data_IF_694925752759
#
_entry.id   IF_694925752759
#
_cell.length_a   1.000
_cell.length_b   1.000
_cell.length_c   1.000
_cell.angle_alpha   90.00
_cell.angle_beta   90.00
_cell.angle_gamma   90.00
#
_symmetry.space_group_name_H-M   'P 1'
#
loop_
_entity.id
_entity.type
_entity.pdbx_description
1 polymer ?
#
# COMPACT_ATOMS: atom_id res chain seq x y z
N UNK A 1 -6.32 34.40 -30.17
CA UNK A 1 -5.70 33.12 -29.53
C UNK A 1 -6.34 32.89 -27.66
N UNK A 2 -7.43 32.19 -27.82
CA UNK A 2 -8.10 32.06 -26.68
C UNK A 2 -7.93 30.42 -26.32
N UNK A 3 -7.21 30.31 -25.59
CA UNK A 3 -7.03 28.35 -25.27
C UNK A 3 -7.83 28.57 -24.04
N UNK A 4 -9.24 28.06 -24.79
CA UNK A 4 -10.30 27.47 -23.89
C UNK A 4 -9.86 26.00 -23.81
N UNK A 5 -9.00 25.57 -23.19
CA UNK A 5 -8.37 24.24 -22.39
C UNK A 5 -9.90 23.92 -22.05
N UNK A 6 -10.54 23.37 -22.79
CA UNK A 6 -11.98 22.49 -21.80
C UNK A 6 -11.09 21.23 -21.40
N UNK A 7 -11.28 21.17 -20.00
CA UNK A 7 -11.23 20.30 -18.97
C UNK A 7 -11.89 19.77 -19.41
N UNK A 8 -11.81 18.56 -20.03
CA UNK A 8 -13.07 17.44 -20.31
C UNK A 8 -12.59 16.42 -19.07
N UNK A 9 -13.74 16.89 -17.80
CA UNK A 9 -13.85 16.23 -16.85
C UNK A 9 -14.54 15.21 -17.15
N UNK A 10 -13.45 13.91 -17.36
CA UNK A 10 -13.55 12.38 -17.73
C UNK A 10 -14.07 12.26 -16.97
N UNK A 11 -15.23 12.17 -16.53
CA UNK A 11 -16.11 11.27 -15.61
C UNK A 11 -15.52 9.95 -15.57
N UNK A 12 -14.74 9.22 -15.25
CA UNK A 12 -14.28 7.79 -14.79
C UNK A 12 -15.97 7.35 -14.27
N UNK A 13 -16.31 6.75 -15.01
CA UNK A 13 -17.29 5.98 -14.29
C UNK A 13 -16.38 5.26 -13.25
N UNK A 14 -17.28 5.42 -11.63
CA UNK A 14 -16.72 4.42 -10.73
C UNK A 14 -17.15 3.11 -10.75
N UNK A 15 -17.22 2.38 -11.81
CA UNK A 15 -17.47 1.06 -11.74
C UNK A 15 -16.99 0.45 -10.81
N UNK A 16 -15.73 0.72 -10.01
CA UNK A 16 -15.45 -0.16 -9.12
C UNK A 16 -15.00 0.65 -7.84
N UNK A 17 -15.73 1.49 -7.59
CA UNK A 17 -16.09 2.32 -6.37
C UNK A 17 -14.47 2.91 -5.59
N UNK A 18 -13.60 3.48 -6.61
CA UNK A 18 -12.30 4.13 -6.38
C UNK A 18 -12.49 5.20 -5.75
N UNK A 19 -11.90 5.58 -3.91
CA UNK A 19 -11.91 6.81 -3.69
C UNK A 19 -11.04 7.74 -3.41
N UNK A 20 -11.04 9.11 -3.45
CA UNK A 20 -10.06 9.60 -3.06
C UNK A 20 -8.65 8.77 -2.48
N UNK A 21 -9.61 8.51 -1.01
CA UNK A 21 -8.03 7.80 -0.14
C UNK A 21 -7.92 6.75 -0.91
N UNK A 22 -7.92 6.35 -1.75
CA UNK A 22 -6.81 4.91 -2.68
C UNK A 22 -5.84 5.55 -3.53
N UNK A 23 -6.37 6.60 -3.94
CA UNK A 23 -5.74 7.12 -4.92
C UNK A 23 -4.18 8.25 -4.20
N UNK A 24 -4.55 8.76 -3.34
CA UNK A 24 -4.19 9.12 -1.79
C UNK A 24 -2.66 8.02 -1.48
N UNK A 25 -3.89 6.82 -0.87
CA UNK A 25 -2.61 5.93 -0.47
C UNK A 25 -1.59 5.41 -1.57
N UNK A 26 -2.17 5.14 -2.99
CA UNK A 26 -1.48 4.85 -3.83
C UNK A 26 -0.22 5.80 -4.56
N UNK A 27 -0.61 7.22 -4.28
CA UNK A 27 0.29 8.24 -4.58
C UNK A 27 1.70 8.39 -3.05
N UNK A 28 1.00 8.02 -2.30
CA UNK A 28 2.22 8.00 -1.16
C UNK A 28 2.67 6.44 -0.92
N UNK A 29 2.14 5.17 -1.51
CA UNK A 29 3.09 3.89 -1.93
C UNK A 29 4.24 4.34 -3.00
N UNK A 30 3.61 4.83 -3.87
CA UNK A 30 4.82 5.35 -5.05
C UNK A 30 5.11 6.79 -5.25
N UNK A 31 5.29 7.63 -3.70
CA UNK A 31 5.70 8.64 -4.05
C UNK A 31 6.64 9.85 -4.65
N UNK A 32 8.32 9.43 -4.49
CA UNK A 32 9.32 9.51 -5.05
C UNK A 32 10.47 8.78 -5.35
N UNK A 33 11.47 8.90 -6.20
CA UNK A 33 12.57 8.17 -6.01
C UNK A 33 13.50 7.82 -4.93
N UNK A 34 13.63 8.54 -4.26
CA UNK A 34 14.33 8.19 -3.00
C UNK A 34 13.29 9.04 -1.63
N UNK A 35 11.98 8.67 -1.50
CA UNK A 35 10.93 9.06 -0.53
C UNK A 35 9.86 8.53 -0.50
N UNK A 36 9.08 7.88 0.05
CA UNK A 36 7.51 7.60 0.55
C UNK A 36 7.11 7.95 1.22
N UNK A 37 5.65 8.01 0.75
CA UNK A 37 4.50 9.11 1.51
C UNK A 37 4.53 8.47 2.84
N UNK A 38 3.76 9.23 3.37
CA UNK A 38 3.53 8.85 4.97
C UNK A 38 2.66 7.81 5.11
N UNK A 39 1.71 7.05 4.37
CA UNK A 39 1.06 6.14 4.55
C UNK A 39 2.33 4.81 4.25
N UNK A 40 2.89 5.34 3.32
CA UNK A 40 3.63 4.25 2.78
C UNK A 40 4.76 3.50 3.82
N UNK A 41 5.42 4.71 4.43
CA UNK A 41 6.39 4.26 5.57
C UNK A 41 5.90 3.79 6.55
N UNK A 42 4.85 4.94 7.01
CA UNK A 42 3.51 3.45 7.74
C UNK A 42 3.64 2.15 8.10
N UNK A 43 3.27 1.74 6.59
CA UNK A 43 3.09 0.36 6.18
C UNK A 43 4.40 -0.36 6.05
N UNK A 44 5.42 -0.34 5.58
CA UNK A 44 6.67 -0.76 5.88
C UNK A 44 7.19 -1.32 7.25
N UNK A 45 7.18 0.01 8.31
CA UNK A 45 7.18 0.09 9.64
C UNK A 45 6.47 -0.78 10.60
N UNK A 46 5.31 -0.96 10.22
CA UNK A 46 4.21 -1.75 10.69
C UNK A 46 4.31 -3.34 10.20
N UNK A 47 4.99 -3.59 8.64
CA UNK A 47 5.07 -4.77 7.94
C UNK A 47 6.96 -5.69 8.58
N UNK A 48 7.44 -4.57 8.96
CA UNK A 48 8.59 -4.58 9.51
C UNK A 48 8.44 -5.81 10.89
N UNK A 49 7.77 -4.95 12.17
CA UNK A 49 7.36 -5.03 13.62
C UNK A 49 6.56 -6.41 13.40
N UNK A 50 5.64 -6.41 12.45
CA UNK A 50 4.49 -7.60 12.47
C UNK A 50 5.55 -9.06 11.97
N UNK A 51 6.53 -8.52 10.88
CA UNK A 51 7.45 -9.88 10.79
C UNK A 51 8.16 -10.72 11.98
N UNK A 52 9.41 -9.10 13.09
CA UNK A 52 9.48 -9.74 13.74
C UNK A 52 8.86 -10.47 14.89
N UNK A 53 7.48 -10.16 15.38
CA UNK A 53 6.34 -10.14 16.05
C UNK A 53 5.64 -11.97 15.81
N UNK A 54 5.74 -12.37 14.38
CA UNK A 54 5.14 -13.21 13.84
C UNK A 54 5.39 -14.40 14.67
N UNK A 55 6.17 -14.71 15.62
CA UNK A 55 6.81 -15.97 16.59
C UNK A 55 5.74 -15.89 17.70
N UNK A 56 5.05 -14.94 18.31
CA UNK A 56 4.21 -14.29 19.10
C UNK A 56 2.47 -14.84 18.71
N UNK A 57 2.10 -14.56 17.65
CA UNK A 57 0.88 -14.58 17.30
C UNK A 57 0.36 -16.30 17.68
N UNK A 58 -0.99 -16.02 18.49
CA UNK A 58 -1.69 -17.38 18.91
C UNK A 58 -1.94 -18.45 18.20
N UNK A 59 -1.06 -18.61 17.75
CA UNK A 59 -1.50 -19.94 16.17
C UNK A 59 -0.48 -20.51 16.27
N UNK A 60 0.73 -20.51 16.13
CA UNK A 60 2.21 -20.99 15.68
C UNK A 60 2.93 -22.39 16.62
N UNK A 61 1.80 -22.43 18.13
CA UNK A 61 2.19 -23.92 18.98
C UNK A 61 1.98 -24.65 18.44
N UNK A 62 0.71 -25.02 17.02
CA UNK A 62 0.94 -26.55 16.69
C UNK A 62 0.75 -26.53 15.06
N UNK A 63 1.73 -27.53 14.80
CA UNK A 63 1.74 -28.52 13.36
C UNK A 63 3.10 -27.44 12.51
N UNK A 64 4.14 -28.22 12.63
CA UNK A 64 5.38 -29.14 11.77
C UNK A 64 5.00 -29.03 10.37
N UNK A 65 4.64 -27.52 9.60
CA UNK A 65 4.67 -27.42 8.48
C UNK A 65 4.91 -26.20 8.04
N UNK A 66 6.15 -25.92 7.54
CA UNK A 66 6.67 -25.53 6.25
C UNK A 66 6.17 -23.96 5.90
N UNK A 67 6.84 -22.93 6.02
CA UNK A 67 6.93 -21.53 5.22
C UNK A 67 6.18 -20.58 4.80
N UNK A 68 6.11 -20.18 6.05
CA UNK A 68 6.23 -18.31 5.97
C UNK A 68 7.56 -17.99 6.11
N UNK A 69 8.42 -18.28 5.26
CA UNK A 69 10.22 -17.70 5.62
C UNK A 69 9.58 -16.30 4.53
N UNK A 70 9.43 -15.32 4.92
CA UNK A 70 9.21 -14.23 4.28
C UNK A 70 11.20 -13.39 4.63
N UNK A 71 11.88 -14.81 3.29
CA UNK A 71 12.69 -14.86 3.31
C UNK A 71 13.45 -13.62 2.45
N UNK A 72 14.25 -12.44 3.30
CA UNK A 72 15.38 -11.79 2.68
C UNK A 72 14.81 -10.77 1.08
N UNK A 73 13.90 -10.16 1.12
CA UNK A 73 14.02 -8.78 0.41
C UNK A 73 15.60 -8.13 0.87
#
# INVERSE_FOLDING_TARGET
MDIRGGASFVKVSNEFGITYSDLELLADLFYLPFSYGPAGLRILELGHWLRDNAFSAPGSATTLTREVCFSKL
#
